data_IF_859841517628
#
_entry.id   IF_859841517628
#
_cell.length_a   1.000
_cell.length_b   1.000
_cell.length_c   1.000
_cell.angle_alpha   90.00
_cell.angle_beta   90.00
_cell.angle_gamma   90.00
#
_symmetry.space_group_name_H-M   'P 1'
#
loop_
_entity.id
_entity.type
_entity.pdbx_description
1 polymer ?
#
# COMPACT_ATOMS: atom_id res chain seq x y z
N UNK A 1 -1.85 18.77 -1.34
CA UNK A 1 -0.73 18.18 -0.88
C UNK A 1 0.29 18.74 -1.32
N UNK A 2 1.55 18.96 -0.35
CA UNK A 2 2.56 19.46 -0.77
C UNK A 2 3.71 18.26 -1.24
N UNK A 3 4.73 18.64 -1.57
CA UNK A 3 5.51 17.65 -2.03
C UNK A 3 6.20 16.84 -0.82
N UNK A 4 6.10 17.73 0.12
CA UNK A 4 6.68 16.99 1.43
C UNK A 4 5.71 15.50 1.94
N UNK A 5 4.95 16.15 1.97
CA UNK A 5 4.01 15.51 2.36
C UNK A 5 3.90 13.97 1.44
N UNK A 6 4.02 13.96 0.04
CA UNK A 6 3.95 12.85 -1.06
C UNK A 6 5.20 12.29 -0.60
N UNK A 7 6.28 12.67 -0.37
CA UNK A 7 7.38 11.99 -0.56
C UNK A 7 7.73 11.39 0.92
N UNK A 8 7.08 11.55 1.81
CA UNK A 8 7.07 11.54 3.36
C UNK A 8 6.09 9.96 3.05
N UNK A 9 4.76 10.05 2.91
CA UNK A 9 3.89 9.16 2.55
C UNK A 9 5.14 7.84 1.24
N UNK A 10 5.22 8.41 0.42
CA UNK A 10 5.48 7.59 -0.49
C UNK A 10 7.28 6.70 0.37
N UNK A 11 7.94 7.48 1.38
CA UNK A 11 9.10 7.00 1.90
C UNK A 11 8.34 5.51 2.89
N UNK A 12 7.28 5.83 3.86
CA UNK A 12 6.90 5.07 4.37
C UNK A 12 6.08 3.75 3.87
N UNK A 13 5.21 3.88 3.07
CA UNK A 13 4.73 2.77 1.85
C UNK A 13 6.10 2.29 1.28
N UNK A 14 7.31 2.48 0.60
CA UNK A 14 8.17 1.70 0.14
C UNK A 14 8.85 0.78 1.42
N UNK A 15 8.87 1.44 2.81
CA UNK A 15 9.37 0.39 3.75
C UNK A 15 8.59 -0.66 4.21
N UNK A 16 7.17 -0.35 4.28
CA UNK A 16 6.95 -1.71 4.91
C UNK A 16 6.25 -2.48 3.43
N UNK A 17 6.44 -1.99 2.19
CA UNK A 17 6.52 -2.58 0.81
C UNK A 17 7.93 -3.51 0.42
N UNK A 18 9.33 -3.31 1.18
CA UNK A 18 10.14 -3.83 1.17
C UNK A 18 10.05 -4.96 2.66
N UNK A 19 9.43 -4.55 3.71
CA UNK A 19 9.46 -5.33 4.42
C UNK A 19 8.37 -6.82 4.24
N UNK A 20 7.63 -6.50 3.25
CA UNK A 20 6.52 -7.18 2.77
C UNK A 20 7.65 -8.87 1.69
N UNK A 21 8.68 -7.70 1.06
CA UNK A 21 9.30 -8.41 0.00
C UNK A 21 10.28 -9.06 1.07
N UNK A 22 11.17 -9.02 2.08
CA UNK A 22 12.11 -9.21 2.66
C UNK A 22 11.72 -10.55 3.57
N UNK A 23 10.60 -10.09 4.41
CA UNK A 23 10.10 -10.67 5.30
C UNK A 23 8.29 -10.86 5.14
N UNK A 24 8.42 -12.35 4.18
CA UNK A 24 6.72 -12.68 3.65
C UNK A 24 5.83 -13.03 5.20
N UNK A 25 6.41 -13.99 5.63
CA UNK A 25 5.66 -14.63 6.80
C UNK A 25 5.04 -13.43 7.93
N UNK A 26 5.76 -12.01 8.00
CA UNK A 26 4.67 -10.73 8.74
C UNK A 26 3.94 -10.41 7.98
N UNK A 27 3.64 -10.36 6.41
CA UNK A 27 2.77 -9.98 5.84
C UNK A 27 1.73 -9.60 6.39
N UNK A 28 1.01 -9.82 7.03
CA UNK A 28 -0.11 -9.63 7.88
C UNK A 28 -0.15 -7.86 8.85
N UNK A 29 1.08 -7.87 10.00
CA UNK A 29 1.48 -6.59 10.25
C UNK A 29 1.45 -5.58 9.36
N UNK A 30 2.44 -5.74 8.16
CA UNK A 30 2.57 -4.64 7.27
C UNK A 30 1.98 -3.99 6.40
N UNK A 31 0.86 -5.27 5.73
CA UNK A 31 -0.57 -4.65 5.59
C UNK A 31 -1.13 -3.86 6.44
N UNK A 32 -1.37 -4.27 7.27
CA UNK A 32 -1.88 -3.11 8.53
C UNK A 32 -1.52 -1.93 8.56
N UNK A 33 0.14 -1.82 8.55
CA UNK A 33 0.48 -0.75 8.70
C UNK A 33 0.47 -0.12 7.74
N UNK A 34 0.36 -0.61 6.33
CA UNK A 34 -0.48 0.21 4.79
C UNK A 34 -1.72 0.60 4.89
N UNK A 35 -2.96 0.03 5.17
CA UNK A 35 -3.99 0.35 5.26
C UNK A 35 -4.34 1.21 6.33
N UNK A 36 -3.32 1.53 7.64
CA UNK A 36 -3.49 2.68 8.21
C UNK A 36 -2.89 4.06 8.17
N UNK A 37 -1.57 3.41 7.03
CA UNK A 37 -0.81 4.74 6.24
C UNK A 37 -1.94 5.49 5.40
N UNK A 38 -2.33 4.74 4.65
CA UNK A 38 -3.93 5.34 3.49
C UNK A 38 -5.04 5.37 3.90
N UNK A 39 -5.29 5.29 5.06
CA UNK A 39 -6.50 5.21 5.76
C UNK A 39 -6.34 7.02 6.08
N UNK A 40 -5.31 7.49 6.59
CA UNK A 40 -4.81 8.67 7.06
C UNK A 40 -4.52 9.85 6.10
N UNK A 41 -3.82 9.38 4.78
CA UNK A 41 -3.54 10.08 3.85
C UNK A 41 -3.89 9.25 2.51
N UNK A 42 -5.47 9.23 1.94
CA UNK A 42 -5.76 8.75 0.67
C UNK A 42 -5.40 9.66 -0.43
N UNK A 43 -5.88 10.74 -0.19
CA UNK A 43 -5.72 11.65 -1.45
C UNK A 43 -3.92 11.45 -1.76
N UNK A 44 -3.17 11.53 -1.19
CA UNK A 44 -1.83 11.06 -1.22
C UNK A 44 -1.74 9.82 -2.29
N UNK A 45 -2.15 8.65 -1.66
CA UNK A 45 -2.37 7.44 -1.99
C UNK A 45 -2.80 7.73 -3.62
N UNK A 46 -3.90 7.75 -3.92
CA UNK A 46 -4.18 8.34 -5.11
C UNK A 46 -3.15 8.83 -6.05
N UNK A 47 -2.39 9.56 -5.94
CA UNK A 47 -0.93 10.39 -6.72
C UNK A 47 -0.41 9.46 -6.46
N UNK A 48 0.43 8.37 -5.24
CA UNK A 48 1.37 7.47 -5.18
C UNK A 48 0.70 6.28 -6.40
N UNK A 49 -0.52 5.56 -6.39
CA UNK A 49 -0.29 4.40 -6.74
C UNK A 49 -0.18 4.96 -8.28
N UNK A 50 -0.62 5.91 -8.80
CA UNK A 50 -1.09 6.31 -10.58
C UNK A 50 0.97 6.31 -11.13
N UNK A 51 1.56 7.07 -10.14
CA UNK A 51 2.97 6.89 -9.71
C UNK A 51 4.07 5.94 -9.75
N UNK A 52 3.62 4.42 -9.11
CA UNK A 52 4.26 3.47 -8.56
C UNK A 52 4.98 3.17 -9.90
N UNK A 53 6.54 2.27 -9.00
CA UNK A 53 7.33 1.72 -10.18
C UNK A 53 6.39 0.30 -10.34
N UNK A 54 7.09 -0.16 -11.43
CA UNK A 54 7.13 -2.09 -11.56
C UNK A 54 6.84 -2.80 -10.52
N UNK A 55 8.29 -2.51 -10.16
CA UNK A 55 8.81 -3.32 -8.39
C UNK A 55 7.42 -3.15 -7.62
N UNK A 56 7.06 -2.07 -7.20
CA UNK A 56 6.29 -1.27 -6.28
C UNK A 56 4.68 -2.08 -6.30
N UNK A 57 4.44 -2.18 -7.61
CA UNK A 57 2.99 -2.57 -7.91
C UNK A 57 2.71 -3.96 -7.67
N UNK A 58 4.16 -5.03 -8.62
CA UNK A 58 4.34 -6.16 -7.92
C UNK A 58 3.62 -6.43 -6.43
N UNK A 59 4.60 -5.69 -5.53
CA UNK A 59 4.29 -6.36 -4.18
C UNK A 59 2.58 -5.42 -3.76
N UNK A 60 2.17 -4.16 -4.75
CA UNK A 60 1.28 -3.89 -3.69
C UNK A 60 0.08 -4.95 -4.24
N UNK A 61 0.07 -5.72 -5.36
CA UNK A 61 -0.51 -6.68 -5.93
C UNK A 61 -0.64 -8.15 -4.99
N UNK A 62 0.64 -8.23 -4.68
CA UNK A 62 0.35 -9.41 -2.98
C UNK A 62 -0.38 -8.79 -1.98
N UNK A 63 -0.24 -7.37 -1.52
CA UNK A 63 -1.16 -6.88 -0.90
C UNK A 63 -2.90 -6.98 -0.86
N UNK A 64 -3.13 -6.53 -2.35
CA UNK A 64 -4.53 -6.56 -2.67
C UNK A 64 -4.89 -8.15 -2.57
N UNK A 65 -3.93 -8.98 -2.79
CA UNK A 65 -4.11 -10.42 -3.02
C UNK A 65 -4.42 -11.30 -1.07
N UNK A 66 -3.57 -10.70 -0.59
CA UNK A 66 -3.72 -10.86 1.05
C UNK A 66 -4.94 -10.12 1.68
N UNK A 67 -5.83 -8.98 1.08
CA UNK A 67 -7.22 -8.56 1.94
C UNK A 67 -7.51 -9.38 1.24
N UNK A 68 -8.22 -9.39 -0.06
CA UNK A 68 -8.92 -10.84 -0.84
C UNK A 68 -8.69 -11.79 0.34
N UNK A 69 -7.84 -12.43 0.36
CA UNK A 69 -7.67 -13.77 0.85
C UNK A 69 -8.29 -13.64 2.52
N UNK A 70 -7.89 -12.60 3.45
CA UNK A 70 -8.53 -12.43 4.73
C UNK A 70 -9.37 -12.00 4.66
N UNK A 71 -9.97 -11.36 3.56
CA UNK A 71 -11.25 -10.57 3.57
C UNK A 71 -11.65 -9.04 4.64
N UNK A 72 -10.03 -8.57 4.68
CA UNK A 72 -9.38 -7.39 5.31
C UNK A 72 -9.82 -6.19 4.90
N UNK A 73 -10.46 -5.36 5.61
CA UNK A 73 -10.79 -3.87 4.58
C UNK A 73 -11.18 -4.02 3.72
N UNK A 74 -12.57 -4.26 3.19
CA UNK A 74 -13.22 -4.32 1.73
C UNK A 74 -13.15 -2.73 1.46
N UNK A 75 -12.50 -1.84 2.15
CA UNK A 75 -13.23 -0.46 1.38
C UNK A 75 -11.03 0.03 0.59
N UNK A 76 -10.73 -0.65 1.39
CA UNK A 76 -9.16 -0.45 0.82
C UNK A 76 -8.60 -1.85 -0.34
N UNK A 77 -9.28 -2.62 -0.09
CA UNK A 77 -9.35 -3.68 -1.32
C UNK A 77 -9.45 -3.00 -2.50
N UNK A 78 -10.69 -2.56 -2.69
CA UNK A 78 -11.60 -1.71 -3.52
C UNK A 78 -10.84 -0.36 -4.29
N UNK A 79 -10.51 0.10 -3.10
CA UNK A 79 -9.54 1.33 -3.41
C UNK A 79 -7.82 0.76 -4.06
N UNK A 80 -7.55 -0.39 -4.18
CA UNK A 80 -6.65 -1.36 -4.79
C UNK A 80 -6.84 -1.71 -6.15
N UNK A 81 -8.62 -2.21 -6.50
CA UNK A 81 -8.41 -2.77 -7.62
C UNK A 81 -9.15 -1.60 -8.22
N UNK A 82 -9.61 -0.30 -8.29
CA UNK A 82 -9.68 0.88 -8.87
C UNK A 82 -8.06 1.40 -9.82
N UNK A 83 -7.27 1.24 -9.02
CA UNK A 83 -5.98 2.16 -9.50
C UNK A 83 -4.96 0.64 -9.75
N UNK A 84 -5.19 -0.38 -9.64
CA UNK A 84 -3.62 -1.34 -10.11
C UNK A 84 -3.64 -1.86 -11.37
#
# INVERSE_FOLDING_TARGET
MNEEEFYTFRTEIRKNLGRIFFFPENTNIYVDSIIQLIEKNEEVFQVYIKNCTKNEKTILTKVLNYLKETKKNKYIENLFEENL
#
